data_IF_845687132353
#
_entry.id   IF_845687132353
#
_cell.length_a   1.000
_cell.length_b   1.000
_cell.length_c   1.000
_cell.angle_alpha   90.00
_cell.angle_beta   90.00
_cell.angle_gamma   90.00
#
_symmetry.space_group_name_H-M   'P 1'
#
loop_
_entity.id
_entity.type
_entity.pdbx_description
1 polymer ?
#
# COMPACT_ATOMS: atom_id res chain seq x y z
N UNK A 1 -19.00 -11.71 11.51
CA UNK A 1 -17.63 -11.11 11.70
C UNK A 1 -18.13 -10.02 12.68
N UNK A 2 -17.85 -9.04 11.52
CA UNK A 2 -18.35 -7.09 12.23
C UNK A 2 -20.00 -7.13 12.50
N UNK A 3 -21.10 -8.39 12.12
CA UNK A 3 -22.26 -8.30 13.18
C UNK A 3 -22.13 -9.31 14.35
N UNK A 4 -21.38 -10.21 14.37
CA UNK A 4 -21.44 -10.83 16.13
C UNK A 4 -20.55 -10.27 16.84
N UNK A 5 -19.52 -9.10 17.02
CA UNK A 5 -18.75 -8.43 18.03
C UNK A 5 -19.06 -7.01 17.44
N UNK A 6 -19.54 -5.96 17.97
CA UNK A 6 -19.85 -5.20 17.18
C UNK A 6 -18.46 -3.78 17.83
N UNK A 7 -18.11 -4.26 19.49
CA UNK A 7 -17.53 -3.75 20.51
C UNK A 7 -15.84 -4.30 19.97
N UNK A 8 -15.65 -4.98 18.78
CA UNK A 8 -14.22 -5.15 18.76
C UNK A 8 -13.59 -4.67 17.13
N UNK A 9 -12.71 -3.43 17.64
CA UNK A 9 -12.02 -3.22 16.80
C UNK A 9 -11.35 -3.88 15.59
N UNK A 10 -12.22 -4.57 14.63
CA UNK A 10 -10.85 -4.96 13.95
C UNK A 10 -10.25 -4.44 12.56
N UNK A 11 -8.74 -4.53 13.15
CA UNK A 11 -7.58 -3.76 12.33
C UNK A 11 -7.29 -4.54 11.10
N UNK A 12 -7.37 -4.62 9.75
CA UNK A 12 -6.24 -4.86 8.85
C UNK A 12 -5.03 -5.33 9.09
N UNK A 13 -4.92 -6.39 8.60
CA UNK A 13 -3.49 -6.97 9.11
C UNK A 13 -2.61 -7.07 7.80
N UNK A 14 -1.27 -6.14 7.55
CA UNK A 14 -0.52 -5.65 6.50
C UNK A 14 0.27 -6.94 5.80
N UNK A 15 0.24 -8.15 6.59
CA UNK A 15 0.71 -9.61 5.95
C UNK A 15 -0.24 -10.10 4.93
N UNK A 16 -1.91 -9.75 4.76
CA UNK A 16 -2.20 -10.42 3.87
C UNK A 16 -2.22 -9.51 2.62
N UNK A 17 -2.30 -8.28 2.70
CA UNK A 17 -2.38 -7.36 1.72
C UNK A 17 -0.55 -7.54 1.02
N UNK A 18 0.19 -7.80 1.78
CA UNK A 18 1.91 -7.71 1.63
C UNK A 18 1.87 -8.36 0.50
N UNK A 19 1.38 -9.77 1.06
CA UNK A 19 1.43 -11.47 0.29
C UNK A 19 0.63 -11.66 -1.05
N UNK A 20 -0.68 -10.88 -1.01
CA UNK A 20 -1.22 -10.67 -2.27
C UNK A 20 -0.70 -9.92 -3.53
N UNK A 21 0.08 -8.88 -3.18
CA UNK A 21 0.46 -7.96 -3.51
C UNK A 21 1.53 -8.26 -4.37
N UNK A 22 2.62 -8.65 -3.87
CA UNK A 22 3.73 -9.71 -3.86
C UNK A 22 3.66 -10.26 -4.98
N UNK A 23 2.66 -11.19 -4.72
CA UNK A 23 2.30 -12.66 -5.68
C UNK A 23 1.88 -11.91 -7.23
N UNK A 24 1.07 -11.32 -7.51
CA UNK A 24 0.67 -10.08 -8.73
C UNK A 24 1.60 -9.55 -8.97
N UNK A 25 2.56 -8.87 -8.00
CA UNK A 25 3.45 -7.90 -8.84
C UNK A 25 4.85 -9.00 -9.57
N UNK A 26 5.17 -10.12 -9.22
CA UNK A 26 5.92 -11.03 -9.21
C UNK A 26 5.43 -11.78 -10.42
N UNK A 27 4.45 -11.89 -10.83
CA UNK A 27 3.66 -12.21 -12.38
C UNK A 27 3.47 -11.32 -13.03
N UNK A 28 3.27 -10.10 -12.84
CA UNK A 28 3.29 -9.56 -13.40
C UNK A 28 4.47 -8.61 -13.98
N UNK A 29 6.10 -8.93 -13.44
CA UNK A 29 7.05 -8.44 -13.68
C UNK A 29 8.12 -9.47 -14.73
N UNK A 30 6.89 -10.79 -14.37
CA UNK A 30 7.59 -11.39 -15.87
C UNK A 30 7.01 -11.63 -17.20
N UNK A 31 6.08 -10.37 -17.24
CA UNK A 31 5.19 -10.28 -19.11
C UNK A 31 6.43 -9.40 -19.29
N UNK A 32 6.61 -9.57 -20.66
CA UNK A 32 7.10 -8.67 -21.66
C UNK A 32 7.01 -7.53 -21.77
N UNK A 33 8.20 -6.76 -21.86
CA UNK A 33 8.00 -5.25 -21.15
C UNK A 33 7.67 -4.80 -19.72
N UNK A 34 7.94 -5.92 -18.67
CA UNK A 34 7.60 -5.10 -17.71
C UNK A 34 9.00 -5.24 -16.96
N UNK A 35 10.02 -5.97 -17.44
CA UNK A 35 11.76 -6.03 -16.70
C UNK A 35 11.95 -5.15 -15.43
N UNK A 36 11.18 -3.74 -15.56
CA UNK A 36 11.93 -2.54 -15.03
C UNK A 36 10.91 -2.33 -13.19
N UNK A 37 9.98 -3.55 -13.41
CA UNK A 37 9.09 -3.49 -11.95
C UNK A 37 9.92 -4.95 -10.81
N UNK A 38 10.64 -5.51 -11.66
CA UNK A 38 11.00 -6.51 -10.37
C UNK A 38 11.99 -5.88 -9.18
N UNK A 39 12.70 -4.48 -9.72
CA UNK A 39 13.30 -4.25 -8.76
C UNK A 39 12.47 -3.05 -8.09
N UNK A 40 11.42 -2.78 -7.94
CA UNK A 40 10.18 -2.21 -7.39
C UNK A 40 9.80 -2.88 -6.09
N UNK A 41 9.41 -4.04 -6.37
CA UNK A 41 8.62 -5.37 -5.44
C UNK A 41 8.99 -5.35 -4.16
N UNK A 42 10.06 -4.73 -3.56
CA UNK A 42 10.27 -5.30 -2.61
C UNK A 42 10.04 -3.55 -1.57
N UNK A 43 10.23 -2.71 -2.44
CA UNK A 43 9.56 -1.39 -1.73
C UNK A 43 7.78 -1.05 -2.12
N UNK A 44 7.63 -1.94 -2.40
CA UNK A 44 5.65 -1.60 -2.81
C UNK A 44 5.15 -2.49 -1.64
N UNK A 45 6.10 -3.88 -2.01
CA UNK A 45 5.55 -4.96 -0.84
C UNK A 45 5.98 -4.47 0.92
N UNK A 46 6.88 -3.49 1.26
CA UNK A 46 7.20 -2.74 2.58
C UNK A 46 6.48 -2.08 2.58
N UNK A 47 5.79 -1.10 1.59
CA UNK A 47 5.44 0.25 2.16
C UNK A 47 3.79 0.53 2.77
N UNK A 48 2.80 -0.88 2.65
CA UNK A 48 2.16 -1.29 3.72
C UNK A 48 2.09 -1.27 5.42
N UNK A 49 3.58 -1.70 5.72
CA UNK A 49 4.32 -1.73 6.57
C UNK A 49 4.62 -0.63 7.50
N UNK A 50 4.62 0.22 6.56
CA UNK A 50 5.47 1.71 6.94
C UNK A 50 4.61 1.88 7.05
N UNK A 51 2.89 1.76 6.38
CA UNK A 51 1.80 2.79 6.26
C UNK A 51 1.07 2.93 7.61
N UNK A 52 1.02 1.09 7.94
CA UNK A 52 0.72 0.75 9.48
C UNK A 52 0.96 1.31 10.62
N UNK A 53 2.54 1.61 10.58
CA UNK A 53 3.32 2.33 11.66
C UNK A 53 3.16 3.38 11.75
N UNK A 54 2.90 4.10 10.54
CA UNK A 54 2.83 5.81 10.44
C UNK A 54 1.60 6.20 10.44
N UNK A 55 0.53 5.77 11.07
CA UNK A 55 -0.77 6.15 10.41
C UNK A 55 -1.27 6.48 12.15
N UNK A 56 -0.66 6.42 12.60
CA UNK A 56 -1.04 6.67 14.32
C UNK A 56 -2.58 6.25 14.29
N UNK A 57 -2.39 4.95 14.25
CA UNK A 57 -4.23 4.25 14.43
C UNK A 57 -5.10 4.29 13.30
N UNK A 58 -5.03 5.70 12.29
CA UNK A 58 -6.34 6.44 11.65
C UNK A 58 -6.39 5.59 10.47
N UNK A 59 -7.24 4.73 10.33
CA UNK A 59 -7.40 3.84 9.34
C UNK A 59 -7.61 4.65 7.64
N UNK A 60 -7.87 5.77 7.82
CA UNK A 60 -8.45 7.08 6.24
C UNK A 60 -6.88 6.92 6.01
N UNK A 61 -6.03 7.82 7.03
CA UNK A 61 -4.69 7.86 6.72
C UNK A 61 -3.82 6.90 6.19
N UNK A 62 -4.19 5.54 7.08
CA UNK A 62 -3.62 4.44 6.24
C UNK A 62 -3.63 4.30 5.11
N UNK A 63 -5.02 3.90 4.54
CA UNK A 63 -5.30 4.24 2.84
C UNK A 63 -4.69 5.20 2.38
N UNK A 64 -5.15 5.95 2.96
CA UNK A 64 -4.35 7.57 1.70
C UNK A 64 -2.78 7.22 1.75
N UNK A 65 -1.80 6.71 2.63
CA UNK A 65 -0.65 6.42 2.45
C UNK A 65 -0.66 5.51 1.39
N UNK A 66 -0.94 4.12 2.18
CA UNK A 66 -0.98 3.03 1.04
C UNK A 66 -1.36 3.58 -0.39
N UNK A 67 -2.79 4.33 -1.04
CA UNK A 67 -2.81 4.50 -2.17
C UNK A 67 -1.75 5.91 -3.15
N UNK A 68 -1.22 6.62 -2.30
CA UNK A 68 -0.13 7.42 -2.89
C UNK A 68 1.36 6.52 -2.90
N UNK A 69 1.29 5.26 -2.80
CA UNK A 69 2.04 4.73 -4.26
C UNK A 69 1.80 4.61 -5.21
N UNK A 70 0.57 4.51 -5.55
CA UNK A 70 -0.06 4.22 -7.06
C UNK A 70 -0.22 5.47 -7.48
N UNK A 71 -0.16 6.72 -7.14
CA UNK A 71 0.06 8.32 -7.59
C UNK A 71 1.39 8.53 -7.89
N UNK A 72 2.67 8.03 -7.13
CA UNK A 72 4.05 7.51 -7.22
C UNK A 72 4.46 7.42 -8.36
N UNK A 73 4.05 5.64 -8.30
CA UNK A 73 4.44 4.78 -9.75
C UNK A 73 4.06 5.41 -11.21
N UNK A 74 2.34 5.78 -11.15
CA UNK A 74 2.21 6.70 -12.30
C UNK A 74 2.19 7.88 -12.83
N UNK A 75 3.55 8.32 -11.82
CA UNK A 75 3.52 10.22 -12.00
C UNK A 75 1.93 10.74 -12.31
N UNK A 76 1.14 10.16 -11.39
CA UNK A 76 -0.06 11.33 -11.72
C UNK A 76 -0.61 11.29 -9.87
N UNK A 77 -0.02 12.88 -9.95
CA UNK A 77 -0.82 12.88 -8.83
C UNK A 77 -1.75 14.12 -8.96
N UNK A 78 -2.90 13.55 -7.95
CA UNK A 78 -4.06 14.89 -7.89
C UNK A 78 -3.69 15.77 -7.36
N UNK A 79 -4.06 16.83 -8.16
CA UNK A 79 -3.90 18.44 -7.23
C UNK A 79 -4.18 18.83 -6.25
N UNK A 80 -4.83 17.73 -5.02
CA UNK A 80 -5.19 17.81 -3.55
C UNK A 80 -3.93 17.45 -2.95
N UNK A 81 -2.78 16.98 -2.98
CA UNK A 81 -1.97 16.15 -2.03
C UNK A 81 -0.91 17.57 -2.08
N UNK A 82 -0.75 18.46 -1.12
CA UNK A 82 -0.07 19.46 -0.76
C UNK A 82 0.32 19.22 0.75
N UNK A 83 1.62 17.96 1.05
CA UNK A 83 1.81 18.09 1.63
C UNK A 83 2.49 16.77 1.96
N UNK A 84 4.05 16.08 2.18
CA UNK A 84 5.11 15.43 2.20
C UNK A 84 5.71 15.32 1.21
N UNK A 85 6.73 16.32 0.48
CA UNK A 85 8.00 16.38 -0.06
C UNK A 85 8.52 16.48 1.43
N UNK A 86 9.44 15.26 1.78
CA UNK A 86 10.39 15.38 2.95
C UNK A 86 10.18 14.13 4.17
N UNK A 87 10.43 13.36 3.10
CA UNK A 87 11.29 11.87 4.70
C UNK A 87 12.04 11.80 3.15
#
# INVERSE_FOLDING_TARGET
>A
MRVDHGEIYHQFNPWHLEKSVSKKLATASKKSGCDDLAPWIPSIVNHPWWSAESCNRDPDFLHDKWLSVTHHVTNCRPQSIKQAADI
#
